data_IF_736761356337
#
_entry.id   IF_736761356337
#
_cell.length_a   1.000
_cell.length_b   1.000
_cell.length_c   1.000
_cell.angle_alpha   90.00
_cell.angle_beta   90.00
_cell.angle_gamma   90.00
#
_symmetry.space_group_name_H-M   'P 1'
#
loop_
_entity.id
_entity.type
_entity.pdbx_description
1 polymer ?
#
# COMPACT_ATOMS: atom_id res chain seq x y z
N UNK A 1 8.83 11.37 -16.92
CA UNK A 1 7.36 11.09 -15.81
C UNK A 1 6.67 10.37 -17.23
N UNK A 2 6.16 9.51 -16.70
CA UNK A 2 5.26 8.23 -17.47
C UNK A 2 4.10 9.21 -18.73
N UNK A 3 3.58 10.70 -18.59
CA UNK A 3 3.27 11.20 -19.70
C UNK A 3 3.34 11.35 -20.96
N UNK A 4 4.21 10.22 -21.32
CA UNK A 4 4.62 9.75 -22.77
C UNK A 4 4.21 8.74 -23.10
N UNK A 5 3.53 7.81 -22.23
CA UNK A 5 3.57 6.56 -22.81
C UNK A 5 2.30 6.28 -22.59
N UNK A 6 1.84 5.34 -24.07
CA UNK A 6 0.70 5.03 -24.88
C UNK A 6 0.20 3.43 -24.79
N UNK A 7 -1.19 4.39 -24.24
CA UNK A 7 -1.86 2.44 -23.69
C UNK A 7 -2.46 1.74 -25.19
N UNK A 8 -2.02 0.41 -24.90
CA UNK A 8 -1.60 -0.50 -25.75
C UNK A 8 -0.42 -0.76 -26.65
N UNK A 9 0.60 0.47 -26.58
CA UNK A 9 1.88 0.06 -27.09
C UNK A 9 2.76 0.23 -25.54
N UNK A 10 3.08 0.91 -25.01
CA UNK A 10 4.03 0.98 -23.74
C UNK A 10 3.13 0.73 -21.93
N UNK A 11 1.93 0.74 -22.46
CA UNK A 11 1.20 0.26 -21.33
C UNK A 11 -0.27 -0.68 -21.62
N UNK A 12 -0.25 -1.71 -21.44
CA UNK A 12 -0.68 -2.73 -22.01
C UNK A 12 -2.10 -2.40 -20.58
N UNK A 13 -2.07 -3.31 -19.28
CA UNK A 13 -3.36 -2.78 -18.44
C UNK A 13 -2.63 -2.40 -17.24
N UNK A 14 -2.84 -1.14 -16.42
CA UNK A 14 -2.53 -0.39 -15.40
C UNK A 14 -3.35 -0.77 -14.29
N UNK A 15 -4.48 -1.22 -14.49
CA UNK A 15 -5.44 -1.30 -13.30
C UNK A 15 -4.67 -1.79 -11.90
N UNK A 16 -5.07 -1.00 -10.68
CA UNK A 16 -4.38 -1.95 -9.36
C UNK A 16 -5.45 -1.68 -8.20
N UNK A 17 -5.67 -2.94 -7.89
CA UNK A 17 -6.99 -2.62 -7.10
C UNK A 17 -6.46 -1.90 -5.67
N UNK A 18 -7.23 -1.24 -4.98
CA UNK A 18 -7.46 -0.39 -3.72
C UNK A 18 -8.37 -0.74 -2.64
N UNK A 19 -8.32 -0.81 -1.56
CA UNK A 19 -8.89 -1.66 -0.46
C UNK A 19 -9.99 -0.41 -0.18
N UNK A 20 -11.56 -0.84 -0.47
CA UNK A 20 -12.69 -0.20 -0.03
C UNK A 20 -12.54 0.14 1.81
N UNK A 21 -13.21 1.50 1.66
CA UNK A 21 -13.58 1.94 3.02
C UNK A 21 -14.10 0.79 3.77
N UNK A 22 -15.35 0.14 3.09
CA UNK A 22 -16.50 -0.80 3.70
C UNK A 22 -15.30 -1.90 4.41
N UNK A 23 -14.22 -2.84 3.75
CA UNK A 23 -13.62 -4.03 3.78
C UNK A 23 -13.03 -3.32 5.11
N UNK A 24 -12.30 -2.10 4.96
CA UNK A 24 -11.37 -1.77 5.63
C UNK A 24 -12.41 -1.56 7.39
N UNK A 25 -13.47 -0.65 7.45
CA UNK A 25 -14.03 -1.05 8.46
C UNK A 25 -14.93 -2.05 8.96
N UNK A 26 -14.88 -3.02 8.17
CA UNK A 26 -15.47 -4.67 8.38
C UNK A 26 -14.28 -5.22 8.97
N UNK A 27 -12.92 -5.08 8.74
CA UNK A 27 -11.91 -5.88 9.11
C UNK A 27 -11.11 -4.96 10.46
N UNK A 28 -11.29 -3.94 10.68
CA UNK A 28 -11.17 -3.05 12.05
C UNK A 28 -12.60 -3.69 12.81
N UNK A 29 -13.78 -4.04 12.74
CA UNK A 29 -14.69 -4.44 13.35
C UNK A 29 -14.81 -5.87 13.68
N UNK A 30 -13.99 -6.22 12.62
CA UNK A 30 -13.29 -7.93 13.33
C UNK A 30 -12.35 -8.43 14.04
N UNK A 31 -11.42 -7.55 14.13
CA UNK A 31 -10.41 -7.27 15.12
C UNK A 31 -10.96 -6.74 16.41
N UNK A 32 -11.60 -5.57 16.44
CA UNK A 32 -12.28 -5.82 18.06
C UNK A 32 -13.75 -6.19 18.26
N UNK A 33 -14.00 -6.96 17.67
CA UNK A 33 -15.16 -7.84 18.37
C UNK A 33 -14.11 -9.24 18.53
N UNK A 34 -12.92 -9.76 18.43
CA UNK A 34 -11.98 -10.68 19.01
C UNK A 34 -11.10 -10.32 19.49
N UNK A 35 -11.12 -9.18 19.70
CA UNK A 35 -9.92 -8.23 20.69
C UNK A 35 -8.61 -8.71 20.19
N UNK A 36 -8.86 -8.32 18.65
CA UNK A 36 -7.13 -8.78 18.18
C UNK A 36 -6.76 -7.16 17.92
N UNK A 37 -5.04 -7.12 18.32
CA UNK A 37 -4.27 -6.06 17.68
C UNK A 37 -4.58 -5.89 16.46
N UNK A 38 -4.13 -4.61 15.62
CA UNK A 38 -4.43 -4.69 14.60
C UNK A 38 -2.93 -3.50 14.41
N UNK A 39 -2.28 -4.03 13.42
CA UNK A 39 -0.86 -3.88 13.22
C UNK A 39 -0.66 -3.31 11.83
N UNK A 40 0.52 -2.14 11.58
CA UNK A 40 0.29 -1.35 10.59
C UNK A 40 1.85 -1.50 10.06
N UNK A 41 2.11 -1.94 8.94
CA UNK A 41 3.39 -1.80 7.66
C UNK A 41 3.29 -1.17 7.01
N UNK A 42 4.59 -0.53 6.52
CA UNK A 42 4.79 -0.07 5.09
C UNK A 42 5.83 -0.17 4.11
N UNK A 43 6.31 -0.52 2.91
CA UNK A 43 6.75 -1.05 2.15
C UNK A 43 7.41 0.05 1.58
N UNK A 44 8.82 -0.31 1.49
CA UNK A 44 9.72 0.82 1.30
C UNK A 44 9.91 0.76 -0.28
N UNK A 45 9.68 1.66 -0.81
CA UNK A 45 9.68 1.50 -2.50
C UNK A 45 9.34 0.26 -3.33
N UNK A 46 7.66 0.50 -3.17
CA UNK A 46 6.92 -0.87 -3.35
C UNK A 46 7.02 -0.97 -4.84
N UNK A 47 6.81 0.05 -5.80
CA UNK A 47 6.40 -0.04 -7.27
C UNK A 47 8.34 -0.43 -7.42
N UNK A 48 9.64 -0.30 -6.98
CA UNK A 48 11.18 -0.94 -7.58
C UNK A 48 10.75 -2.40 -6.96
N UNK A 49 9.69 -3.31 -6.20
CA UNK A 49 9.68 -4.62 -6.23
C UNK A 49 8.56 -5.06 -7.50
N UNK A 50 8.12 -4.61 -7.98
CA UNK A 50 7.25 -4.94 -9.03
C UNK A 50 8.26 -5.26 -11.02
N UNK A 51 7.45 -6.05 -10.84
CA UNK A 51 8.53 -6.54 -12.38
C UNK A 51 7.86 -6.40 -13.36
N UNK A 52 8.47 -5.36 -14.46
CA UNK A 52 7.99 -4.82 -15.49
C UNK A 52 8.10 -6.01 -16.68
N UNK A 53 6.46 -6.31 -16.93
CA UNK A 53 6.53 -7.15 -18.39
C UNK A 53 6.87 -6.71 -19.68
N UNK A 54 6.33 -5.27 -19.61
CA UNK A 54 6.97 -4.78 -21.04
C UNK A 54 8.36 -4.56 -21.42
N UNK A 55 9.09 -4.38 -22.31
CA UNK A 55 10.09 -3.41 -22.24
C UNK A 55 9.92 -1.79 -22.87
N UNK A 56 10.12 -0.90 -21.37
CA UNK A 56 9.91 0.27 -21.11
C UNK A 56 11.60 0.97 -20.91
N UNK A 57 12.08 1.95 -21.73
CA UNK A 57 12.99 2.71 -21.52
C UNK A 57 12.35 4.06 -21.53
N UNK A 58 13.65 4.70 -21.01
CA UNK A 58 13.29 6.42 -20.40
C UNK A 58 14.61 6.56 -20.33
N UNK A 59 14.38 8.66 -21.04
CA UNK A 59 15.55 9.40 -21.03
C UNK A 59 16.89 9.11 -19.50
N UNK A 60 17.95 9.18 -20.01
CA UNK A 60 18.67 9.39 -18.98
C UNK A 60 18.25 10.43 -18.34
N UNK A 61 18.60 10.20 -16.72
CA UNK A 61 17.54 11.08 -15.83
C UNK A 61 19.14 12.30 -15.75
N UNK A 62 18.69 13.50 -15.01
CA UNK A 62 19.67 14.90 -15.34
C UNK A 62 20.73 13.81 -14.41
N UNK A 63 21.88 14.54 -14.42
CA UNK A 63 23.14 14.23 -13.75
C UNK A 63 23.70 12.56 -13.73
N UNK A 64 23.12 12.05 -14.38
CA UNK A 64 23.65 10.34 -15.33
C UNK A 64 23.45 10.45 -16.42
N UNK A 65 23.83 11.33 -17.35
CA UNK A 65 23.69 11.43 -18.58
C UNK A 65 25.00 10.86 -19.21
N UNK A 66 25.28 9.89 -19.74
CA UNK A 66 26.69 8.95 -19.97
C UNK A 66 27.32 10.53 -21.16
N UNK A 67 28.48 10.89 -21.01
CA UNK A 67 29.16 11.50 -21.76
C UNK A 67 29.45 11.22 -23.35
N UNK A 68 29.70 10.08 -23.34
CA UNK A 68 30.02 8.76 -24.20
C UNK A 68 28.99 9.04 -25.42
N UNK A 69 27.82 8.82 -24.60
CA UNK A 69 26.36 8.55 -25.37
C UNK A 69 25.02 9.23 -25.12
N UNK A 70 25.21 10.40 -25.19
CA UNK A 70 24.09 11.55 -24.84
C UNK A 70 23.04 11.13 -25.03
N UNK A 71 22.86 10.74 -26.28
CA UNK A 71 21.34 10.25 -26.86
C UNK A 71 21.01 9.00 -26.80
N UNK A 72 21.39 7.88 -26.14
CA UNK A 72 21.31 6.86 -25.58
C UNK A 72 20.00 7.25 -25.05
N UNK A 73 19.25 5.92 -24.88
CA UNK A 73 18.21 5.93 -23.49
C UNK A 73 18.70 4.66 -23.02
N UNK A 74 17.87 4.19 -21.18
CA UNK A 74 18.08 3.22 -20.21
C UNK A 74 17.08 2.26 -20.51
N UNK A 75 16.59 1.06 -20.43
CA UNK A 75 16.09 -0.07 -20.12
C UNK A 75 15.64 0.13 -18.82
N UNK A 76 14.67 0.13 -18.37
CA UNK A 76 13.94 0.00 -17.16
C UNK A 76 14.18 -2.12 -16.77
N UNK A 77 14.61 -2.35 -16.10
CA UNK A 77 14.39 -3.81 -15.25
C UNK A 77 13.37 -3.93 -14.29
N UNK A 78 13.00 -2.77 -13.73
CA UNK A 78 12.02 -2.98 -12.61
C UNK A 78 10.87 -1.85 -12.72
N UNK A 79 10.33 -1.88 -11.90
CA UNK A 79 9.20 -0.23 -12.19
C UNK A 79 9.36 0.29 -11.44
N UNK A 80 8.93 1.79 -11.85
CA UNK A 80 9.09 2.93 -11.22
C UNK A 80 8.19 3.77 -10.78
N UNK A 81 8.05 4.92 -9.84
CA UNK A 81 7.24 6.02 -9.51
C UNK A 81 6.99 6.59 -11.48
N UNK A 82 5.90 7.23 -11.49
CA UNK A 82 5.31 7.65 -12.50
C UNK A 82 5.26 6.95 -13.53
N UNK A 83 5.59 5.30 -13.44
CA UNK A 83 5.03 4.40 -14.46
C UNK A 83 3.25 4.08 -14.63
N UNK A 84 2.65 4.33 -15.80
CA UNK A 84 1.33 3.83 -15.34
C UNK A 84 1.22 2.60 -14.94
N UNK A 85 2.01 1.60 -15.11
CA UNK A 85 1.84 0.23 -14.73
C UNK A 85 2.24 -0.25 -13.74
N UNK A 86 3.35 0.91 -12.96
CA UNK A 86 4.57 0.27 -11.68
C UNK A 86 3.09 0.13 -10.53
N UNK A 87 1.98 0.75 -10.34
CA UNK A 87 1.04 0.30 -8.70
C UNK A 87 0.45 -0.88 -9.10
N UNK A 88 -0.03 -1.61 -10.54
CA UNK A 88 -0.34 -2.84 -10.88
C UNK A 88 0.77 -3.94 -10.79
N UNK A 89 1.97 -3.68 -11.46
CA UNK A 89 2.97 -4.80 -11.73
C UNK A 89 3.62 -4.69 -9.80
N UNK A 90 3.36 -3.78 -8.84
CA UNK A 90 4.05 -3.76 -7.51
C UNK A 90 2.61 -4.99 -6.84
N UNK A 91 1.47 -4.70 -7.35
CA UNK A 91 0.39 -5.28 -6.86
C UNK A 91 0.33 -6.82 -7.22
N UNK A 92 0.61 -6.88 -8.18
CA UNK A 92 1.11 -8.67 -8.65
C UNK A 92 1.97 -9.24 -7.82
N UNK A 93 3.17 -8.53 -8.02
CA UNK A 93 4.00 -9.08 -6.97
C UNK A 93 4.02 -9.58 -5.92
N UNK A 94 2.89 -8.37 -5.26
CA UNK A 94 2.91 -8.70 -3.52
C UNK A 94 1.78 -9.99 -3.72
N UNK A 95 0.77 -9.58 -4.21
CA UNK A 95 -0.48 -10.78 -4.32
C UNK A 95 0.22 -12.13 -4.88
N UNK A 96 1.52 -12.50 -5.59
CA UNK A 96 1.99 -13.82 -5.98
C UNK A 96 2.45 -13.99 -4.49
N UNK A 97 3.51 -13.39 -4.18
CA UNK A 97 4.31 -13.63 -2.47
C UNK A 97 2.86 -14.49 -1.82
N UNK A 98 2.13 -13.44 -1.20
CA UNK A 98 1.00 -13.10 -0.28
C UNK A 98 0.63 -14.67 -0.42
N UNK A 99 0.25 -15.48 -1.83
CA UNK A 99 -0.36 -16.71 -2.21
C UNK A 99 0.63 -17.73 -1.75
N UNK A 100 1.79 -17.42 -2.15
CA UNK A 100 2.74 -18.75 -1.56
C UNK A 100 3.26 -18.75 -0.37
N UNK A 101 2.95 -17.49 0.63
CA UNK A 101 3.17 -18.34 1.73
C UNK A 101 1.31 -18.73 2.54
N UNK A 102 0.37 -19.03 2.01
CA UNK A 102 -1.09 -19.43 2.01
C UNK A 102 -1.73 -18.50 2.58
N UNK A 103 -1.96 -17.55 1.73
CA UNK A 103 -2.89 -15.86 1.61
C UNK A 103 -3.79 -16.35 0.69
N UNK A 104 -4.91 -16.25 0.25
CA UNK A 104 -5.93 -16.18 -0.65
C UNK A 104 -6.64 -14.62 -0.76
N UNK A 105 -6.77 -14.40 -1.81
CA UNK A 105 -7.51 -13.31 -2.24
C UNK A 105 -9.01 -13.21 -2.18
N UNK A 106 -9.38 -12.33 -1.12
CA UNK A 106 -10.99 -11.98 -1.38
C UNK A 106 -11.86 -11.95 -2.47
N UNK A 107 -12.60 -12.33 -3.28
CA UNK A 107 -13.49 -12.62 -4.52
C UNK A 107 -14.42 -10.77 -4.17
N UNK A 108 -14.68 -10.11 -3.41
CA UNK A 108 -15.48 -8.71 -3.27
C UNK A 108 -14.43 -7.46 -2.74
N UNK A 109 -13.29 -7.84 -2.73
CA UNK A 109 -12.22 -6.54 -2.43
C UNK A 109 -10.75 -7.56 -2.90
N UNK A 110 -9.91 -7.25 -4.03
CA UNK A 110 -8.89 -7.92 -3.83
C UNK A 110 -7.42 -7.20 -3.04
N UNK A 111 -7.99 -6.34 -2.67
CA UNK A 111 -6.70 -5.51 -1.98
C UNK A 111 -6.83 -6.44 -0.24
N UNK A 112 -8.03 -7.40 -0.52
CA UNK A 112 -7.78 -7.78 1.03
C UNK A 112 -7.15 -9.36 0.92
N UNK A 113 -6.54 -10.21 1.71
CA UNK A 113 -5.94 -11.39 1.41
C UNK A 113 -6.28 -11.81 2.76
N UNK A 114 -6.78 -13.30 2.98
CA UNK A 114 -7.23 -13.61 3.96
C UNK A 114 -6.55 -14.95 3.73
N UNK A 115 -6.02 -14.98 5.39
CA UNK A 115 -5.03 -16.85 5.84
C UNK A 115 -6.17 -17.16 6.35
N UNK A 116 -6.54 -18.72 6.40
CA UNK A 116 -7.08 -19.77 7.11
C UNK A 116 -6.64 -21.07 6.93
N UNK A 117 -5.65 -21.51 8.36
CA UNK A 117 -5.41 -22.87 8.18
C UNK A 117 -5.60 -22.92 9.83
N UNK A 118 -5.83 -24.16 10.20
CA UNK A 118 -6.35 -24.39 11.82
C UNK A 118 -7.41 -23.30 12.51
N UNK A 119 -6.43 -23.13 13.74
CA UNK A 119 -7.18 -21.94 14.50
C UNK A 119 -6.26 -20.84 14.26
N UNK A 120 -5.18 -20.67 13.26
CA UNK A 120 -4.86 -19.22 12.74
C UNK A 120 -5.60 -19.00 11.15
N UNK A 121 -6.08 -17.18 11.41
CA UNK A 121 -6.67 -16.59 11.10
C UNK A 121 -5.57 -15.17 10.79
N UNK A 122 -6.03 -14.80 9.52
CA UNK A 122 -5.43 -13.67 9.51
C UNK A 122 -5.73 -12.58 7.88
N UNK A 123 -6.14 -11.34 8.69
CA UNK A 123 -6.84 -10.08 7.53
C UNK A 123 -5.62 -9.34 7.46
N UNK A 124 -5.33 -9.34 6.19
CA UNK A 124 -3.81 -8.09 5.77
C UNK A 124 -4.72 -7.12 4.59
N UNK A 125 -4.80 -6.09 4.15
CA UNK A 125 -4.99 -5.33 3.83
C UNK A 125 -3.76 -4.47 3.28
N UNK A 126 -4.06 -4.08 2.14
CA UNK A 126 -2.75 -3.98 1.27
C UNK A 126 -3.48 -2.24 0.14
N UNK A 127 -3.02 -1.37 0.73
CA UNK A 127 -3.05 0.27 0.30
C UNK A 127 -1.60 0.58 -0.32
N UNK A 128 -1.41 0.35 -2.03
CA UNK A 128 -0.51 0.53 -2.47
C UNK A 128 0.71 0.35 -1.72
N UNK A 129 1.51 0.95 -1.15
CA UNK A 129 2.69 0.84 0.07
C UNK A 129 1.94 0.40 1.52
N UNK A 130 1.14 1.06 1.90
CA UNK A 130 0.91 0.75 3.92
C UNK A 130 -0.02 -0.62 3.44
N UNK A 131 -0.03 -1.54 4.65
CA UNK A 131 -0.78 -2.48 4.90
C UNK A 131 -1.32 -2.65 6.38
N UNK A 132 -2.46 -3.26 6.32
CA UNK A 132 -3.00 -3.72 7.85
C UNK A 132 -3.20 -4.57 7.57
N UNK A 133 -2.68 -5.73 9.08
CA UNK A 133 -1.98 -6.67 9.76
C UNK A 133 -3.23 -6.62 10.83
N UNK A 134 -3.99 -7.98 11.17
CA UNK A 134 -4.69 -8.46 12.39
C UNK A 134 -4.60 -9.85 11.93
N UNK A 135 -4.61 -10.25 13.07
CA UNK A 135 -4.15 -12.04 13.26
C UNK A 135 -4.93 -12.41 14.54
N UNK A 136 -4.97 -14.03 14.70
CA UNK A 136 -6.02 -14.40 15.77
C UNK A 136 -4.53 -14.44 17.00
N UNK A 137 -3.22 -14.57 17.18
CA UNK A 137 -2.57 -14.82 17.81
C UNK A 137 -1.21 -13.99 17.44
N UNK A 138 -0.26 -12.96 18.45
CA UNK A 138 0.76 -12.36 18.20
C UNK A 138 1.99 -13.35 17.85
N UNK A 139 2.01 -14.32 18.21
CA UNK A 139 3.34 -15.18 17.54
C UNK A 139 2.71 -15.19 16.09
N UNK A 140 1.78 -15.58 15.59
CA UNK A 140 1.27 -15.86 14.18
C UNK A 140 1.66 -14.52 13.38
N UNK A 141 1.30 -13.10 13.93
CA UNK A 141 1.34 -12.14 13.64
C UNK A 141 2.94 -11.75 13.60
N UNK A 142 3.86 -12.04 14.13
CA UNK A 142 5.32 -11.74 14.15
C UNK A 142 5.80 -12.82 13.12
N UNK A 143 5.08 -14.03 13.09
CA UNK A 143 5.84 -15.05 12.06
C UNK A 143 5.33 -14.29 10.70
N UNK A 144 3.96 -14.04 10.63
CA UNK A 144 3.61 -12.98 9.07
C UNK A 144 4.88 -12.04 8.48
N UNK A 145 4.92 -11.16 9.51
CA UNK A 145 5.45 -10.07 9.21
C UNK A 145 7.24 -10.13 9.28
N UNK A 146 7.61 -11.40 9.76
CA UNK A 146 9.14 -11.91 9.12
C UNK A 146 8.99 -12.29 7.84
N UNK A 147 7.94 -13.15 7.52
CA UNK A 147 7.61 -13.70 5.86
C UNK A 147 7.98 -12.31 5.19
N UNK A 148 6.87 -11.67 5.56
CA UNK A 148 7.07 -10.51 4.89
C UNK A 148 8.36 -9.61 4.45
N UNK A 149 8.74 -9.68 5.50
CA UNK A 149 10.30 -8.66 5.98
C UNK A 149 11.66 -9.76 4.93
N UNK A 150 11.73 -10.85 4.83
CA UNK A 150 12.36 -11.63 3.87
C UNK A 150 12.30 -10.82 3.01
N UNK A 151 11.28 -10.24 1.82
CA UNK A 151 10.90 -10.47 0.57
C UNK A 151 11.03 -9.20 0.18
N UNK A 152 10.31 -8.06 1.29
CA UNK A 152 9.84 -7.27 0.79
C UNK A 152 10.78 -6.21 1.89
N UNK A 153 11.25 -4.91 1.13
CA UNK A 153 12.07 -4.00 2.29
C UNK A 153 11.06 -3.87 3.59
N UNK A 154 10.39 -3.98 4.26
CA UNK A 154 9.39 -3.68 5.10
C UNK A 154 9.51 -2.84 6.07
N UNK A 155 8.96 -1.91 6.65
CA UNK A 155 8.95 -1.27 7.96
C UNK A 155 7.71 -1.34 8.69
N UNK A 156 8.04 -1.75 10.11
CA UNK A 156 6.95 -1.81 11.11
C UNK A 156 6.54 -0.24 11.69
N UNK A 157 5.22 -0.21 11.60
CA UNK A 157 4.82 0.69 12.41
C UNK A 157 3.91 0.69 13.59
N UNK A 158 3.69 -0.62 13.89
CA UNK A 158 3.30 -0.48 15.00
C UNK A 158 1.80 -0.74 15.14
N UNK A 159 1.09 -0.43 16.45
CA UNK A 159 -0.19 -0.26 16.42
C UNK A 159 -0.77 0.77 15.47
N UNK A 160 -1.59 0.23 14.70
CA UNK A 160 -2.61 1.44 13.90
C UNK A 160 -2.96 2.24 14.92
N UNK A 161 -2.37 3.95 13.87
CA UNK A 161 -2.47 4.94 15.04
C UNK A 161 -2.92 6.15 13.53
N UNK A 162 -2.10 5.78 12.48
CA UNK A 162 -2.84 6.92 11.05
C UNK A 162 -2.72 5.64 9.74
N UNK A 163 -3.86 5.98 9.02
CA UNK A 163 -3.81 5.14 7.80
C UNK A 163 -4.72 5.86 7.25
N UNK A 164 -4.12 6.48 5.85
CA UNK A 164 -5.03 7.05 4.83
C UNK A 164 -5.55 8.36 4.91
N UNK A 165 -4.99 9.24 6.06
CA UNK A 165 -5.60 10.45 6.37
C UNK A 165 -6.71 10.44 7.78
N UNK A 166 -6.55 9.42 8.34
CA UNK A 166 -7.65 8.87 9.42
C UNK A 166 -6.47 8.44 10.97
N UNK A 167 -6.35 9.35 11.59
CA UNK A 167 -5.89 9.21 12.95
C UNK A 167 -7.46 8.10 13.47
N UNK A 168 -6.58 7.20 13.82
CA UNK A 168 -7.15 5.50 14.82
C UNK A 168 -6.47 5.77 16.24
N UNK A 169 -7.49 6.16 17.31
CA UNK A 169 -7.29 6.13 18.91
C UNK A 169 -8.29 4.79 19.46
N UNK A 170 -7.55 4.11 19.80
CA UNK A 170 -8.07 2.90 20.68
C UNK A 170 -8.08 3.12 21.96
N UNK A 171 -9.72 2.95 22.31
CA UNK A 171 -10.23 2.97 23.36
C UNK A 171 -10.45 1.64 24.34
N UNK A 172 -10.61 1.50 25.22
CA UNK A 172 -11.56 0.40 26.03
C UNK A 172 -12.40 -0.35 25.32
N UNK A 173 -13.31 0.11 24.71
CA UNK A 173 -14.49 -0.24 24.13
C UNK A 173 -14.36 -0.18 22.37
N UNK A 174 -13.50 -0.16 21.91
CA UNK A 174 -13.47 0.99 20.47
C UNK A 174 -12.65 1.89 19.76
N UNK A 175 -12.43 1.63 18.40
CA UNK A 175 -11.77 2.41 17.76
C UNK A 175 -12.33 4.17 17.43
N UNK A 176 -11.99 4.93 17.66
CA UNK A 176 -12.03 6.50 17.29
C UNK A 176 -11.35 6.99 16.12
N UNK A 177 -11.98 7.05 15.05
CA UNK A 177 -11.68 7.11 13.30
C UNK A 177 -11.64 8.84 13.50
N UNK A 178 -10.67 9.53 13.18
CA UNK A 178 -11.05 11.35 12.59
C UNK A 178 -9.98 11.71 11.78
N UNK A 179 -10.83 12.01 10.87
CA UNK A 179 -9.93 12.82 9.84
C UNK A 179 -9.85 14.38 10.09
N UNK A 180 -9.30 14.61 11.71
CA UNK A 180 -9.16 16.14 11.76
C UNK A 180 -7.75 16.22 11.94
N UNK A 181 -7.43 15.91 11.76
CA UNK A 181 -5.71 15.89 11.53
C UNK A 181 -4.69 16.27 10.20
N UNK A 182 -5.91 15.44 9.33
CA UNK A 182 -5.85 15.42 7.77
C UNK A 182 -6.77 16.47 7.19
N UNK A 183 -8.03 17.06 8.21
CA UNK A 183 -8.24 18.62 7.52
C UNK A 183 -7.71 19.57 7.95
N UNK A 184 -7.10 19.37 8.88
CA UNK A 184 -6.01 20.41 9.47
C UNK A 184 -4.66 20.72 8.46
N UNK A 185 -4.30 19.76 8.13
CA UNK A 185 -3.44 19.50 6.99
C UNK A 185 -3.39 20.41 5.44
N UNK A 186 -4.78 20.13 5.43
CA UNK A 186 -5.11 20.56 4.25
C UNK A 186 -5.30 21.83 4.32
N UNK A 187 -6.28 21.93 5.09
CA UNK A 187 -6.20 23.78 5.25
C UNK A 187 -4.70 24.75 5.25
N UNK A 188 -3.91 24.22 6.24
CA UNK A 188 -2.40 24.60 5.72
C UNK A 188 -1.85 24.54 4.78
N UNK A 189 -2.00 23.97 4.35
CA UNK A 189 -1.33 23.82 2.64
C UNK A 189 -2.54 24.73 1.96
N UNK A 190 -3.13 25.01 2.07
CA UNK A 190 -3.74 26.21 1.15
C UNK A 190 -3.52 27.41 2.17
N UNK A 191 -3.00 27.58 2.92
CA UNK A 191 -2.88 29.18 3.84
C UNK A 191 -4.42 29.30 4.05
N UNK A 192 -5.31 28.32 4.34
CA UNK A 192 -6.37 28.77 5.00
C UNK A 192 -6.30 28.57 6.68
N UNK A 193 -5.40 28.34 7.42
CA UNK A 193 -5.33 27.42 8.80
C UNK A 193 -5.89 28.84 9.72
N UNK A 194 -5.96 30.29 8.83
CA UNK A 194 -6.69 31.46 10.06
C UNK A 194 -7.94 31.72 9.22
N UNK A 195 -8.98 31.25 8.31
CA UNK A 195 -9.70 31.16 7.57
C UNK A 195 -11.19 31.35 8.76
N UNK A 196 -11.65 32.73 8.90
CA UNK A 196 -13.06 32.75 10.14
C UNK A 196 -13.82 31.63 9.22
N UNK A 197 -14.28 31.08 9.91
CA UNK A 197 -15.87 30.03 9.82
C UNK A 197 -17.01 31.03 9.02
N UNK A 198 -17.32 30.06 8.21
CA UNK A 198 -18.49 30.62 7.11
C UNK A 198 -19.68 30.62 8.65
N UNK A 199 -20.67 31.29 8.40
CA UNK A 199 -21.60 31.39 9.24
C UNK A 199 -22.74 30.08 8.42
N UNK A 200 -23.28 29.60 8.94
CA UNK A 200 -24.30 28.33 9.20
C UNK A 200 -25.63 28.75 9.48
#
# INVERSE_FOLDING_TARGET
DGAGQQVGIDCGETFSPVVKPATIRTVLSIALSKSWYIHQLDVKNAFLHGELKETVYMYQPLGFRDSKHPDHVYRLRKSLYGLKQAPRAWYKRFADYASSIGFSQSKCDHSLFIYKKDSHLAYLLLYVDDIILTTSSDTFRQSIISLLSSEFAMKDLGHLNYFLGITVTRHKHGLFLSQKKYAKEILSRAGMSSCKTCPT
#
